data_IF_533189220286
#
_entry.id   IF_533189220286
#
_cell.length_a   1.000
_cell.length_b   1.000
_cell.length_c   1.000
_cell.angle_alpha   90.00
_cell.angle_beta   90.00
_cell.angle_gamma   90.00
#
_symmetry.space_group_name_H-M   'P 1'
#
loop_
_entity.id
_entity.type
_entity.pdbx_description
1 polymer ?
#
# COMPACT_ATOMS: atom_id res chain seq x y z
N UNK A 1 -19.82 -13.74 8.66
CA UNK A 1 -19.18 -12.32 8.29
C UNK A 1 -20.56 -11.81 7.82
N UNK A 2 -20.80 -10.16 8.66
CA UNK A 2 -21.69 -9.79 7.93
C UNK A 2 -21.17 -8.22 7.63
N UNK A 3 -21.59 -8.13 6.12
CA UNK A 3 -21.47 -6.65 5.40
C UNK A 3 -19.77 -6.73 4.84
N UNK A 4 -18.90 -6.78 5.75
CA UNK A 4 -17.72 -6.55 5.51
C UNK A 4 -16.56 -7.76 5.98
N UNK A 5 -16.04 -8.43 5.08
CA UNK A 5 -14.96 -9.97 5.19
C UNK A 5 -14.49 -10.03 6.93
N UNK A 6 -14.31 -8.21 7.57
CA UNK A 6 -13.52 -9.05 8.69
C UNK A 6 -14.25 -8.52 9.85
N UNK A 7 -15.69 -8.19 9.81
CA UNK A 7 -16.64 -8.07 10.56
C UNK A 7 -17.68 -9.68 10.78
N UNK A 8 -16.64 -10.43 11.54
CA UNK A 8 -16.68 -11.88 11.83
C UNK A 8 -17.92 -11.60 12.82
N UNK A 9 -19.37 -12.29 12.85
CA UNK A 9 -20.11 -12.24 14.33
C UNK A 9 -20.58 -13.66 14.16
N UNK A 10 -19.94 -15.35 13.85
CA UNK A 10 -20.09 -15.94 14.66
C UNK A 10 -19.23 -17.06 13.80
N UNK A 11 -18.62 -17.61 14.79
CA UNK A 11 -17.15 -18.45 14.23
C UNK A 11 -17.53 -19.96 15.26
N UNK A 12 -17.61 -21.24 14.82
CA UNK A 12 -17.49 -22.43 15.55
C UNK A 12 -16.42 -23.37 14.82
N UNK A 13 -16.06 -24.30 16.14
CA UNK A 13 -15.63 -25.39 15.47
C UNK A 13 -16.08 -26.69 15.61
N UNK A 14 -16.08 -27.25 15.05
CA UNK A 14 -17.40 -28.60 14.89
C UNK A 14 -18.65 -27.96 15.61
N UNK A 15 -19.26 -28.72 17.00
CA UNK A 15 -20.71 -28.40 17.29
C UNK A 15 -19.76 -27.36 18.54
N UNK A 16 -19.08 -26.80 18.50
CA UNK A 16 -18.38 -25.62 19.77
C UNK A 16 -18.42 -24.05 19.24
N UNK A 17 -19.33 -23.29 19.87
CA UNK A 17 -19.22 -21.75 19.44
C UNK A 17 -18.24 -21.75 19.81
N UNK A 18 -17.19 -20.91 19.12
CA UNK A 18 -16.07 -20.20 19.78
C UNK A 18 -16.57 -18.32 20.08
N UNK A 19 -17.46 -17.78 18.91
CA UNK A 19 -17.73 -16.74 19.27
C UNK A 19 -19.56 -16.56 18.65
N UNK A 20 -20.36 -15.67 19.03
CA UNK A 20 -21.60 -15.51 18.11
C UNK A 20 -21.62 -14.06 19.01
N UNK A 21 -22.07 -12.81 18.37
CA UNK A 21 -22.41 -11.78 18.02
C UNK A 21 -23.93 -11.32 16.96
N UNK A 22 -23.99 -12.71 16.24
CA UNK A 22 -25.31 -12.49 15.62
C UNK A 22 -26.54 -11.63 15.97
N UNK A 23 -26.67 -11.67 17.67
CA UNK A 23 -27.67 -10.72 17.99
C UNK A 23 -27.23 -9.52 18.67
N UNK A 24 -25.78 -9.02 18.66
CA UNK A 24 -25.79 -7.70 19.05
C UNK A 24 -26.05 -6.34 17.73
N UNK A 25 -26.38 -5.93 17.99
CA UNK A 25 -25.86 -4.27 17.06
C UNK A 25 -24.85 -4.39 16.37
N UNK A 26 -24.80 -4.23 15.65
CA UNK A 26 -23.87 -3.21 14.88
C UNK A 26 -23.06 -2.50 15.29
N UNK A 27 -21.66 -2.49 15.60
CA UNK A 27 -21.04 -1.34 16.35
C UNK A 27 -21.16 -0.21 15.10
N UNK A 28 -21.68 1.39 15.89
CA UNK A 28 -22.31 2.51 14.49
C UNK A 28 -21.08 2.55 14.30
N UNK A 29 -20.41 2.48 13.13
CA UNK A 29 -19.20 3.65 12.67
C UNK A 29 -19.39 4.54 12.23
N UNK A 30 -18.98 5.62 13.21
CA UNK A 30 -18.79 6.87 12.60
C UNK A 30 -18.51 7.16 11.04
N UNK A 31 -19.37 7.69 10.05
CA UNK A 31 -19.38 7.98 9.15
C UNK A 31 -17.97 8.61 8.85
N UNK A 32 -16.47 8.49 7.96
CA UNK A 32 -15.73 9.51 7.84
C UNK A 32 -15.99 10.15 6.89
N UNK A 33 -15.96 11.33 6.82
CA UNK A 33 -16.11 12.79 6.11
C UNK A 33 -14.78 12.51 5.25
N UNK A 34 -14.97 12.28 3.60
CA UNK A 34 -13.31 11.96 3.56
C UNK A 34 -13.41 13.07 2.12
N UNK A 35 -14.39 14.51 2.27
CA UNK A 35 -14.39 15.54 1.58
C UNK A 35 -13.42 16.61 2.47
N UNK A 36 -12.85 16.38 3.20
CA UNK A 36 -11.60 17.42 3.74
C UNK A 36 -10.55 17.07 3.75
N UNK A 37 -10.25 16.06 2.77
CA UNK A 37 -8.93 15.41 2.62
C UNK A 37 -8.29 16.63 1.28
N UNK A 38 -7.81 16.57 0.85
CA UNK A 38 -6.55 17.55 0.13
C UNK A 38 -5.32 17.31 -0.01
N UNK A 39 -4.39 17.42 -1.18
CA UNK A 39 -3.02 17.16 -1.15
C UNK A 39 -2.60 18.47 -0.05
N UNK A 40 -2.61 19.21 -0.02
CA UNK A 40 -1.98 20.42 1.38
C UNK A 40 -2.57 20.22 2.05
N UNK A 41 -3.49 19.75 2.82
CA UNK A 41 -3.67 19.23 4.10
C UNK A 41 -3.08 18.11 4.66
N UNK A 42 -3.31 17.12 3.61
CA UNK A 42 -2.22 15.66 3.86
C UNK A 42 -0.98 16.15 3.90
N UNK A 43 -0.41 16.87 3.42
CA UNK A 43 1.10 17.27 3.31
C UNK A 43 1.13 18.12 4.73
N UNK A 44 0.94 18.82 4.97
CA UNK A 44 0.74 20.04 6.44
C UNK A 44 0.50 19.38 7.21
N UNK A 45 -0.62 17.86 7.23
CA UNK A 45 -0.93 17.59 8.87
C UNK A 45 0.59 16.15 9.20
N UNK A 46 1.09 15.51 7.59
CA UNK A 46 1.92 14.88 8.20
C UNK A 46 3.52 15.16 8.04
N UNK A 47 3.43 16.56 8.01
CA UNK A 47 4.52 17.57 8.25
C UNK A 47 4.66 17.80 10.11
N UNK A 48 3.36 18.09 10.54
CA UNK A 48 3.35 18.51 11.91
C UNK A 48 2.56 18.02 12.93
N UNK A 49 2.12 16.76 12.49
CA UNK A 49 1.53 15.71 13.47
C UNK A 49 2.27 15.05 14.19
N UNK A 50 2.17 14.97 15.58
CA UNK A 50 2.65 13.93 16.85
C UNK A 50 3.03 13.10 16.39
N UNK A 51 4.26 12.12 16.93
CA UNK A 51 4.30 10.96 16.48
C UNK A 51 2.95 9.63 16.69
N UNK A 52 2.77 10.03 17.63
CA UNK A 52 1.46 9.26 18.28
C UNK A 52 0.39 9.47 17.44
N UNK A 53 0.01 9.96 16.32
CA UNK A 53 -1.51 10.21 15.75
C UNK A 53 -0.81 9.40 14.41
N UNK A 54 0.80 9.49 13.78
CA UNK A 54 1.45 8.27 12.77
C UNK A 54 1.01 6.55 13.65
N UNK A 55 0.79 6.43 14.57
CA UNK A 55 0.74 5.31 14.96
C UNK A 55 0.73 3.99 13.69
N UNK A 56 -0.70 4.21 13.16
CA UNK A 56 -0.82 3.39 12.12
C UNK A 56 0.09 3.22 10.97
N UNK A 57 0.46 4.47 10.45
CA UNK A 57 1.66 4.05 9.69
C UNK A 57 3.35 3.23 9.97
N UNK A 58 3.19 3.92 11.16
CA UNK A 58 4.21 3.02 11.59
C UNK A 58 4.07 1.91 11.80
N UNK A 59 3.22 1.26 12.08
CA UNK A 59 3.00 -0.33 12.45
C UNK A 59 2.85 -0.75 10.95
N UNK A 60 2.22 0.27 9.87
CA UNK A 60 2.93 -0.76 8.43
C UNK A 60 3.90 -0.61 7.53
N UNK A 61 4.65 0.41 8.34
CA UNK A 61 5.88 0.77 8.00
C UNK A 61 6.82 -0.78 8.41
N UNK A 62 6.42 -1.14 9.77
CA UNK A 62 7.13 -2.60 10.40
C UNK A 62 6.21 -3.87 9.82
N UNK A 63 4.93 -3.87 9.39
CA UNK A 63 4.44 -5.25 9.22
C UNK A 63 4.72 -5.26 7.49
N UNK A 64 4.39 -4.29 6.78
CA UNK A 64 4.45 -4.87 5.85
C UNK A 64 6.09 -4.82 5.21
N UNK A 65 7.15 -3.83 6.06
CA UNK A 65 8.30 -4.81 5.57
C UNK A 65 8.95 -6.04 6.10
N UNK A 66 8.50 -6.48 7.22
CA UNK A 66 8.71 -7.91 7.54
C UNK A 66 7.96 -9.20 6.22
N UNK A 67 6.60 -8.72 5.72
CA UNK A 67 6.54 -9.75 4.45
C UNK A 67 7.27 -9.35 3.26
N UNK A 68 7.94 -8.20 3.17
CA UNK A 68 9.04 -7.98 1.96
C UNK A 68 9.71 -8.50 2.41
N UNK A 69 10.53 -8.93 3.47
CA UNK A 69 11.78 -9.18 4.12
C UNK A 69 12.29 -10.90 3.68
N UNK A 70 10.49 -10.99 4.02
CA UNK A 70 10.34 -12.54 3.78
C UNK A 70 9.93 -13.10 2.69
N UNK A 71 9.43 -12.31 1.48
CA UNK A 71 9.25 -12.69 0.12
C UNK A 71 10.84 -12.14 -0.64
N UNK A 72 11.68 -11.85 0.03
CA UNK A 72 12.98 -11.96 -0.81
C UNK A 72 13.55 -12.97 -0.26
N UNK A 73 13.29 -13.93 0.56
CA UNK A 73 14.22 -14.64 1.50
C UNK A 73 13.59 -16.22 0.90
N UNK A 74 12.36 -16.19 0.82
CA UNK A 74 11.35 -17.02 0.65
C UNK A 74 11.24 -17.95 -1.03
N UNK A 75 10.53 -19.01 -1.24
CA UNK A 75 10.13 -19.05 -2.37
C UNK A 75 8.77 -18.55 -2.52
N UNK A 76 8.44 -17.50 -3.08
CA UNK A 76 6.72 -17.41 -2.79
C UNK A 76 6.77 -16.63 -4.24
N UNK A 77 4.85 -17.27 -4.61
CA UNK A 77 4.61 -17.10 -5.83
C UNK A 77 5.33 -16.99 -7.10
N UNK A 78 5.17 -15.85 -7.92
CA UNK A 78 6.21 -15.62 -8.95
C UNK A 78 7.26 -15.39 -9.25
N UNK A 79 7.97 -15.35 -7.57
CA UNK A 79 9.36 -15.11 -7.25
C UNK A 79 9.63 -13.51 -8.32
N UNK A 80 8.43 -12.71 -8.22
CA UNK A 80 8.91 -10.85 -8.79
C UNK A 80 10.47 -10.72 -8.64
N UNK A 81 10.11 -10.35 -6.92
CA UNK A 81 10.79 -9.50 -6.32
C UNK A 81 12.12 -9.82 -6.28
N UNK A 82 12.12 -11.41 -6.09
CA UNK A 82 13.55 -12.66 -5.92
C UNK A 82 13.90 -12.31 -7.11
N UNK A 83 13.54 -12.49 -8.47
CA UNK A 83 14.42 -12.72 -9.55
C UNK A 83 15.05 -11.46 -9.72
N UNK A 84 13.93 -10.19 -9.37
CA UNK A 84 14.99 -8.79 -9.66
C UNK A 84 15.97 -8.86 -8.82
N UNK A 85 16.27 -9.21 -7.85
CA UNK A 85 17.09 -9.39 -6.68
C UNK A 85 18.36 -10.12 -7.16
N UNK A 86 18.24 -11.30 -7.59
CA UNK A 86 19.04 -12.27 -7.89
C UNK A 86 20.14 -11.76 -9.47
N UNK A 87 19.71 -10.32 -10.07
CA UNK A 87 20.37 -10.38 -11.33
C UNK A 87 19.54 -10.93 -12.31
N UNK A 88 18.40 -11.22 -12.12
CA UNK A 88 17.46 -11.96 -13.54
C UNK A 88 16.98 -10.92 -14.09
N UNK A 89 17.75 -9.44 -14.21
CA UNK A 89 17.01 -8.31 -15.32
C UNK A 89 17.91 -7.90 -15.53
N UNK A 90 19.54 -7.77 -16.34
CA UNK A 90 20.30 -7.16 -16.30
C UNK A 90 19.79 -6.20 -17.29
N UNK A 91 18.99 -6.15 -18.24
CA UNK A 91 18.28 -5.09 -18.90
C UNK A 91 17.64 -4.44 -18.19
N UNK A 92 16.97 -4.16 -16.89
CA UNK A 92 16.46 -3.27 -16.46
C UNK A 92 17.15 -2.24 -15.65
N UNK A 93 18.48 -2.99 -15.55
CA UNK A 93 19.56 -1.96 -14.56
C UNK A 93 18.94 -2.16 -13.18
N UNK A 94 20.53 -1.79 -12.50
CA UNK A 94 20.45 -1.72 -10.67
C UNK A 94 20.68 -0.89 -9.90
N UNK A 95 19.71 -0.17 -10.22
CA UNK A 95 19.72 1.32 -9.00
C UNK A 95 18.69 1.46 -7.92
N UNK A 96 18.22 2.64 -7.36
CA UNK A 96 17.25 3.11 -7.08
C UNK A 96 15.97 2.60 -6.97
N UNK A 97 15.74 2.73 -8.70
CA UNK A 97 13.99 2.14 -8.68
C UNK A 97 14.15 0.80 -8.43
N UNK A 98 14.87 -0.21 -9.19
CA UNK A 98 15.11 -1.01 -9.19
C UNK A 98 15.09 -1.67 -7.99
N UNK A 99 15.64 -1.24 -6.83
CA UNK A 99 15.61 -2.05 -5.39
C UNK A 99 14.30 -1.66 -4.95
N UNK A 100 13.35 -0.29 -4.59
CA UNK A 100 12.17 -0.44 -4.40
C UNK A 100 11.27 -1.11 -5.27
N UNK A 101 11.46 -1.25 -6.19
CA UNK A 101 10.26 -2.62 -6.96
C UNK A 101 10.55 -3.46 -6.41
N UNK A 102 11.84 -4.13 -6.50
CA UNK A 102 12.19 -5.53 -6.21
C UNK A 102 11.59 -5.86 -4.51
N UNK A 103 11.49 -5.11 -3.70
CA UNK A 103 11.19 -4.79 -2.45
C UNK A 103 9.98 -4.59 -2.32
N UNK A 104 8.70 -3.95 -2.76
CA UNK A 104 7.47 -4.11 -3.02
C UNK A 104 6.93 -5.56 -3.35
N UNK A 105 7.35 -6.27 -4.76
CA UNK A 105 7.34 -7.22 -5.45
C UNK A 105 7.30 -8.43 -4.55
N UNK A 106 8.49 -8.24 -3.86
CA UNK A 106 8.48 -9.77 -2.89
C UNK A 106 7.49 -9.54 -1.95
N UNK A 107 6.97 -8.81 -1.28
CA UNK A 107 6.03 -8.49 0.08
C UNK A 107 4.58 -9.06 -0.87
N UNK A 108 4.42 -8.52 -2.01
CA UNK A 108 3.17 -8.81 -2.92
C UNK A 108 3.07 -10.72 -3.14
N UNK A 109 4.89 -11.05 -3.87
CA UNK A 109 4.82 -12.15 -3.53
C UNK A 109 4.73 -12.99 -2.72
N UNK A 110 5.07 -12.80 -1.07
CA UNK A 110 4.89 -13.60 -0.30
C UNK A 110 3.29 -13.40 -0.20
N UNK A 111 2.71 -12.21 0.49
CA UNK A 111 1.63 -12.27 0.47
C UNK A 111 0.60 -13.15 -0.40
N UNK A 112 0.70 -12.94 -1.74
CA UNK A 112 -0.30 -13.59 -2.66
C UNK A 112 -0.22 -15.21 -2.18
N UNK A 113 0.86 -15.57 -2.38
CA UNK A 113 1.34 -17.27 -1.96
C UNK A 113 1.28 -17.89 -0.64
N UNK A 114 0.43 -16.71 0.72
CA UNK A 114 -0.05 -17.08 2.03
C UNK A 114 1.35 -17.25 2.99
N UNK A 115 1.94 -16.13 2.97
CA UNK A 115 3.38 -16.23 4.00
C UNK A 115 2.49 -16.27 5.27
N UNK A 116 2.44 -16.56 6.41
CA UNK A 116 2.13 -16.94 7.58
C UNK A 116 2.62 -14.97 8.28
N UNK A 117 2.91 -13.98 7.57
CA UNK A 117 2.65 -12.46 8.43
C UNK A 117 1.44 -11.63 8.12
N UNK A 118 1.40 -10.77 9.39
CA UNK A 118 0.27 -10.04 8.42
C UNK A 118 0.22 -8.72 7.50
N UNK A 119 -0.23 -8.27 6.61
CA UNK A 119 -0.06 -7.08 6.03
C UNK A 119 -0.66 -6.09 6.32
N UNK A 120 -0.69 -4.94 6.58
CA UNK A 120 -1.48 -3.97 6.70
C UNK A 120 -2.14 -3.50 5.64
N UNK A 121 -3.31 -3.56 5.67
CA UNK A 121 -4.13 -3.11 4.37
C UNK A 121 -4.35 -1.62 4.01
N UNK A 122 -4.42 -1.11 3.05
CA UNK A 122 -5.04 0.69 2.48
C UNK A 122 -6.15 0.19 1.55
N UNK A 123 -7.51 0.73 2.22
CA UNK A 123 -8.86 0.74 2.13
C UNK A 123 -9.10 -0.58 1.75
N UNK A 124 -9.03 -1.53 2.76
CA UNK A 124 -9.29 -3.08 2.28
C UNK A 124 -8.57 -3.99 1.45
N UNK A 125 -7.72 -3.36 0.81
CA UNK A 125 -6.76 -4.36 0.30
C UNK A 125 -5.39 -4.23 0.57
N UNK A 126 -4.91 -5.72 0.95
CA UNK A 126 -3.41 -5.71 1.71
C UNK A 126 -2.18 -5.47 0.59
N UNK A 127 -2.70 -5.74 -0.85
CA UNK A 127 -1.78 -5.43 -1.65
C UNK A 127 -1.51 -3.73 -2.22
N UNK A 128 -2.27 -3.02 -1.99
CA UNK A 128 -2.75 -1.72 -1.67
C UNK A 128 -1.91 -0.98 -1.31
N UNK A 129 -2.05 -1.54 0.78
CA UNK A 129 -1.22 -1.06 1.73
C UNK A 129 0.39 -1.52 1.32
N UNK A 130 0.44 -2.70 0.55
CA UNK A 130 1.90 -2.85 0.71
C UNK A 130 2.47 -2.39 -0.47
N UNK A 131 2.04 -1.63 -1.56
CA UNK A 131 2.08 -1.48 -2.38
C UNK A 131 2.51 0.35 -2.38
N UNK A 132 1.86 0.85 -1.24
CA UNK A 132 1.69 1.96 -1.14
C UNK A 132 3.02 2.23 0.47
N UNK A 133 3.23 1.10 0.53
CA UNK A 133 4.34 1.44 1.91
C UNK A 133 5.62 0.74 2.16
N UNK A 134 6.02 -0.33 1.21
CA UNK A 134 7.14 -0.84 1.29
C UNK A 134 8.02 -0.06 0.22
N UNK A 135 7.67 0.56 -0.91
CA UNK A 135 8.41 1.17 -1.33
C UNK A 135 9.11 2.23 -0.95
N UNK A 136 8.34 3.21 -0.59
CA UNK A 136 8.66 4.61 0.97
C UNK A 136 9.74 4.20 1.62
N UNK A 137 9.22 2.82 2.54
CA UNK A 137 10.20 2.37 3.04
C UNK A 137 11.57 2.19 2.88
N UNK A 138 11.69 1.49 1.30
CA UNK A 138 12.79 1.14 1.18
C UNK A 138 13.58 2.46 0.27
N UNK A 139 12.40 3.50 0.09
CA UNK A 139 13.43 4.53 -0.76
C UNK A 139 14.05 5.27 0.60
N UNK A 140 13.36 5.70 1.77
CA UNK A 140 13.69 6.34 3.25
C UNK A 140 15.20 5.54 3.62
N UNK A 141 15.26 4.35 3.64
CA UNK A 141 16.44 3.51 3.86
C UNK A 141 17.48 3.20 3.17
N UNK A 142 17.48 3.66 1.74
CA UNK A 142 18.36 4.40 0.79
C UNK A 142 18.71 5.10 1.07
N UNK A 143 17.90 6.31 0.89
CA UNK A 143 18.61 7.53 1.40
C UNK A 143 18.69 8.13 2.76
N UNK A 144 18.92 6.92 3.54
CA UNK A 144 19.53 7.01 4.61
C UNK A 144 18.90 8.39 5.39
N UNK A 145 17.07 8.33 5.98
CA UNK A 145 16.41 8.78 6.12
C UNK A 145 16.12 8.37 7.90
N UNK A 146 16.02 9.16 8.39
CA UNK A 146 15.24 8.92 10.12
C UNK A 146 14.40 8.38 9.72
N UNK A 147 13.99 7.63 11.10
CA UNK A 147 12.79 6.50 11.12
C UNK A 147 11.39 7.60 10.93
N UNK A 148 11.18 8.32 11.52
CA UNK A 148 10.35 9.35 11.98
C UNK A 148 10.05 10.46 10.72
N UNK A 149 10.58 10.55 9.64
CA UNK A 149 10.71 10.88 8.05
C UNK A 149 10.23 9.88 7.39
N UNK A 150 10.86 8.76 7.55
CA UNK A 150 10.20 7.66 7.20
C UNK A 150 8.44 7.35 6.89
N UNK A 151 8.32 6.99 8.79
CA UNK A 151 6.95 7.12 9.11
C UNK A 151 5.76 8.09 8.64
N UNK A 152 6.29 9.56 8.35
CA UNK A 152 5.60 10.76 8.11
C UNK A 152 5.69 10.78 6.53
N UNK A 153 6.26 10.05 5.89
CA UNK A 153 5.98 9.67 3.95
C UNK A 153 5.08 8.68 3.81
N UNK A 154 5.45 7.58 4.96
CA UNK A 154 4.37 6.44 4.99
C UNK A 154 2.83 7.24 5.23
N UNK A 155 3.18 7.68 5.66
CA UNK A 155 1.55 8.27 5.85
C UNK A 155 1.24 9.30 4.59
N UNK A 156 2.12 10.05 4.19
CA UNK A 156 1.73 10.59 3.20
C UNK A 156 1.06 9.68 2.07
N UNK A 157 2.10 8.41 1.77
CA UNK A 157 1.47 7.77 0.93
C UNK A 157 0.25 6.86 0.90
N UNK A 158 -0.07 6.67 2.07
CA UNK A 158 -1.55 5.89 2.45
C UNK A 158 -2.56 6.95 2.10
N UNK A 159 -2.30 8.28 2.96
CA UNK A 159 -3.53 8.98 2.86
C UNK A 159 -3.85 9.30 1.55
N UNK A 160 -2.51 10.09 0.35
CA UNK A 160 -2.84 10.12 -0.88
C UNK A 160 -3.69 8.88 -1.81
N UNK A 161 -3.39 7.97 -1.43
CA UNK A 161 -3.93 6.70 -1.63
C UNK A 161 -5.52 6.52 -1.89
N UNK A 162 -5.73 6.72 -0.10
CA UNK A 162 -7.19 6.70 0.04
C UNK A 162 -7.54 7.92 -0.58
N UNK A 163 -6.82 9.19 -0.46
CA UNK A 163 -7.53 10.34 -1.23
C UNK A 163 -8.40 10.17 -2.71
N UNK A 164 -7.52 9.51 -3.18
CA UNK A 164 -7.95 8.72 -4.89
C UNK A 164 -8.54 8.08 -5.05
N UNK A 165 -8.55 7.28 -3.89
CA UNK A 165 -9.55 6.04 -3.90
C UNK A 165 -10.64 6.69 -3.38
N UNK A 166 -10.99 7.37 -2.50
CA UNK A 166 -12.55 8.11 -2.19
C UNK A 166 -13.05 8.63 -3.38
N UNK A 167 -12.03 9.16 -4.16
CA UNK A 167 -12.37 10.33 -5.25
C UNK A 167 -13.25 9.32 -6.54
N UNK A 168 -12.75 7.91 -6.55
CA UNK A 168 -13.25 7.20 -7.74
C UNK A 168 -14.66 6.18 -7.84
N UNK A 169 -15.05 6.70 -6.92
CA UNK A 169 -15.96 5.97 -6.61
C UNK A 169 -17.06 5.97 -5.96
N UNK A 170 -18.88 5.46 -5.64
CA UNK A 170 -19.75 6.00 -5.15
C UNK A 170 -19.43 5.02 -3.58
N UNK A 171 -18.78 4.01 -3.77
CA UNK A 171 -18.59 2.56 -2.74
C UNK A 171 -17.54 2.78 -1.83
N UNK A 172 -17.05 4.13 -1.74
CA UNK A 172 -15.99 4.36 -1.06
C UNK A 172 -14.48 3.75 -1.38
N UNK A 173 -14.34 3.28 -3.02
CA UNK A 173 -13.58 2.37 -3.47
C UNK A 173 -12.96 1.44 -2.65
N UNK A 174 -13.97 0.59 -2.22
CA UNK A 174 -13.75 -0.69 -1.85
C UNK A 174 -13.86 -2.02 -3.45
N UNK A 175 -14.69 -1.61 -4.36
CA UNK A 175 -14.85 -1.95 -5.62
C UNK A 175 -14.60 -1.21 -7.01
N UNK A 176 -13.19 -1.32 -7.57
CA UNK A 176 -12.32 -0.57 -8.70
C UNK A 176 -12.47 -1.58 -9.88
N UNK A 177 -13.12 -0.98 -10.98
CA UNK A 177 -12.26 -1.78 -12.28
C UNK A 177 -10.57 -1.39 -12.36
N UNK A 178 -10.42 -0.62 -11.89
CA UNK A 178 -8.86 0.03 -11.76
C UNK A 178 -8.14 -0.87 -10.84
N UNK A 179 -6.68 -1.52 -11.25
CA UNK A 179 -6.41 -2.33 -10.22
C UNK A 179 -5.45 -1.37 -9.00
N UNK A 180 -5.69 -1.65 -7.91
CA UNK A 180 -5.11 -0.95 -6.52
C UNK A 180 -3.92 -0.92 -6.39
N UNK A 181 -3.06 -1.59 -7.64
CA UNK A 181 -1.49 -0.85 -7.63
C UNK A 181 -1.27 0.21 -8.25
N UNK A 182 -2.38 0.77 -9.14
CA UNK A 182 -2.25 2.13 -9.81
C UNK A 182 -2.16 3.51 -8.82
N UNK A 183 -3.21 3.00 -8.08
CA UNK A 183 -3.44 4.02 -6.77
C UNK A 183 -2.47 3.92 -6.19
N UNK A 184 -1.91 2.88 -5.42
CA UNK A 184 -1.19 2.92 -4.15
C UNK A 184 0.44 3.54 -5.33
N UNK A 185 0.79 2.96 -6.20
CA UNK A 185 2.19 3.40 -7.00
C UNK A 185 2.07 4.85 -7.21
N UNK A 186 0.56 5.61 -6.68
CA UNK A 186 1.03 7.57 -7.29
C UNK A 186 0.83 7.83 -5.63
N UNK A 187 0.63 6.75 -4.78
CA UNK A 187 0.87 7.03 -3.29
C UNK A 187 2.27 6.95 -2.84
N UNK A 188 2.48 5.83 -3.41
CA UNK A 188 4.17 5.43 -2.79
C UNK A 188 4.80 6.67 -3.75
N UNK A 189 4.96 6.80 -4.45
CA UNK A 189 5.91 8.17 -5.58
C UNK A 189 5.71 9.50 -4.44
N UNK A 190 3.97 9.69 -4.63
CA UNK A 190 3.81 10.81 -3.14
C UNK A 190 4.65 11.00 -2.14
N UNK A 191 4.89 9.29 -1.52
CA UNK A 191 5.62 9.74 0.04
C UNK A 191 7.04 9.72 -0.25
N UNK A 192 7.62 9.22 -1.90
CA UNK A 192 9.12 9.44 -2.01
C UNK A 192 9.31 10.54 -2.46
N UNK A 193 8.60 11.05 -3.13
CA UNK A 193 8.15 12.95 -3.09
C UNK A 193 8.65 13.61 -1.99
N UNK A 194 8.13 13.39 -1.18
CA UNK A 194 7.79 13.75 0.38
C UNK A 194 9.04 13.80 0.89
N UNK A 195 10.07 12.71 1.10
CA UNK A 195 11.27 12.73 1.19
C UNK A 195 12.01 12.93 0.96
N UNK A 196 11.57 13.63 -0.38
CA UNK A 196 12.67 14.57 -0.89
C UNK A 196 12.54 16.23 -0.90
N UNK A 197 11.48 16.04 -0.39
CA UNK A 197 11.07 17.83 0.55
C UNK A 197 10.24 18.35 -0.49
N UNK A 198 9.64 17.46 -1.76
CA UNK A 198 8.75 18.15 -2.26
C UNK A 198 7.40 18.91 -1.62
N UNK A 199 6.85 19.82 -2.35
CA UNK A 199 5.77 20.64 -2.25
C UNK A 199 4.29 19.46 -2.40
N UNK A 200 3.21 20.30 -1.95
CA UNK A 200 2.21 19.67 -2.30
C UNK A 200 1.60 19.53 -3.54
N UNK A 201 1.92 21.12 -4.70
CA UNK A 201 1.63 21.28 -5.53
C UNK A 201 2.54 19.65 -6.96
N UNK A 202 3.32 19.82 -6.19
CA UNK A 202 4.42 19.06 -7.04
C UNK A 202 3.63 17.16 -6.90
N UNK A 203 3.55 17.18 -5.39
CA UNK A 203 2.96 15.92 -5.26
C UNK A 203 1.46 15.53 -6.12
N UNK A 204 0.43 16.91 -6.15
CA UNK A 204 -0.48 16.61 -6.87
C UNK A 204 0.02 16.12 -8.50
N UNK A 205 0.43 16.90 -8.94
CA UNK A 205 1.14 16.60 -10.07
C UNK A 205 1.94 14.76 -10.67
N UNK A 206 2.37 14.77 -9.08
CA UNK A 206 2.80 13.33 -9.54
C UNK A 206 1.98 12.47 -9.36
N UNK A 207 0.80 12.20 -8.65
CA UNK A 207 -0.26 11.71 -8.83
C UNK A 207 -1.01 11.64 -10.12
N UNK A 208 -1.32 12.88 -10.64
CA UNK A 208 -2.06 12.85 -11.88
C UNK A 208 -1.04 12.41 -12.67
N UNK A 209 0.35 12.45 -12.96
CA UNK A 209 0.88 11.72 -14.09
C UNK A 209 0.93 10.57 -14.07
N UNK A 210 0.94 9.74 -12.68
CA UNK A 210 0.96 8.01 -12.26
C UNK A 210 -0.73 7.74 -12.80
N UNK A 211 -1.21 8.33 -12.62
CA UNK A 211 -2.83 7.69 -12.62
C UNK A 211 -3.03 7.86 -14.42
N UNK A 212 -2.32 8.61 -14.97
CA UNK A 212 -2.25 8.74 -16.54
C UNK A 212 -1.88 7.84 -17.28
N UNK A 213 -0.92 7.60 -16.58
CA UNK A 213 0.65 6.70 -17.47
C UNK A 213 -0.31 5.38 -16.77
N UNK A 214 -0.67 4.61 -15.94
CA UNK A 214 -1.06 3.37 -15.42
C UNK A 214 -2.56 2.96 -15.47
N UNK A 215 -3.32 4.14 -15.91
CA UNK A 215 -5.00 3.81 -15.92
C UNK A 215 -5.89 2.55 -16.80
N UNK A 216 -4.82 2.32 -17.56
CA UNK A 216 -5.59 0.69 -18.27
C UNK A 216 -5.14 -0.43 -17.28
N UNK A 217 -4.64 -0.50 -16.30
CA UNK A 217 -3.79 -1.75 -15.17
C UNK A 217 -5.55 -1.83 -15.02
N UNK A 218 -6.04 -3.09 -14.87
CA UNK A 218 -7.58 -3.41 -14.84
C UNK A 218 -7.23 -4.61 -13.90
N UNK A 219 -8.08 -4.62 -12.56
CA UNK A 219 -8.08 -5.85 -11.72
C UNK A 219 -8.66 -6.98 -12.13
N UNK A 220 -8.23 -7.75 -12.06
CA UNK A 220 -9.12 -9.09 -12.18
C UNK A 220 -9.21 -10.01 -11.60
N UNK A 221 -9.02 -10.01 -9.77
CA UNK A 221 -8.60 -10.33 -8.96
C UNK A 221 -7.05 -10.75 -8.19
N UNK A 222 -7.90 -10.87 -7.10
CA UNK A 222 -6.17 -11.58 -6.10
C UNK A 222 -5.37 -12.58 -6.90
N UNK A 223 -4.70 -12.84 -7.38
CA UNK A 223 -3.41 -13.71 -8.25
C UNK A 223 -1.95 -13.74 -7.77
N UNK A 224 -1.45 -14.57 -7.99
CA UNK A 224 0.21 -14.49 -8.05
C UNK A 224 0.82 -13.56 -8.71
N UNK A 225 0.00 -12.98 -10.01
CA UNK A 225 0.70 -12.08 -10.83
C UNK A 225 0.54 -10.36 -10.32
N UNK A 226 -0.40 -10.59 -9.40
CA UNK A 226 -0.34 -9.59 -8.44
C UNK A 226 1.40 -8.59 -8.36
N UNK A 227 2.02 -9.33 -7.80
CA UNK A 227 3.42 -9.11 -7.59
C UNK A 227 4.22 -8.41 -9.13
N UNK A 228 3.64 -8.61 -10.10
CA UNK A 228 3.82 -8.59 -11.68
C UNK A 228 2.98 -6.83 -11.76
N UNK A 229 2.00 -7.09 -11.48
CA UNK A 229 1.33 -5.47 -11.61
C UNK A 229 2.03 -4.60 -11.48
N UNK A 230 2.21 -5.09 -9.88
CA UNK A 230 2.94 -3.62 -9.04
C UNK A 230 4.12 -3.39 -9.13
N UNK A 231 4.47 -3.87 -9.86
CA UNK A 231 6.40 -3.75 -10.40
C UNK A 231 6.17 -3.03 -11.83
N UNK A 232 4.78 -3.23 -12.38
CA UNK A 232 4.68 -2.08 -13.63
C UNK A 232 4.06 -0.81 -12.91
N UNK A 233 3.55 -1.13 -12.17
CA UNK A 233 2.81 0.48 -11.85
C UNK A 233 3.72 1.51 -11.12
N UNK A 234 4.59 0.62 -10.44
CA UNK A 234 6.20 1.51 -9.44
C UNK A 234 6.81 1.77 -10.68
N UNK A 235 7.32 1.21 -11.84
CA UNK A 235 8.32 1.55 -12.57
C UNK A 235 7.62 2.84 -13.47
N UNK A 236 6.47 3.00 -13.78
CA UNK A 236 5.24 4.10 -14.29
C UNK A 236 5.47 5.57 -13.04
N UNK A 237 5.30 4.69 -11.78
CA UNK A 237 5.48 5.85 -10.81
C UNK A 237 6.81 6.63 -10.40
N UNK A 238 7.66 5.96 -10.39
CA UNK A 238 9.00 6.40 -10.37
C UNK A 238 9.81 6.97 -11.41
N UNK A 239 8.61 7.25 -12.78
CA UNK A 239 9.22 8.28 -13.58
C UNK A 239 8.27 9.61 -13.46
N UNK A 240 7.79 9.67 -12.50
CA UNK A 240 6.59 10.83 -12.32
C UNK A 240 7.05 11.88 -11.28
#
# INVERSE_FOLDING_TARGET
VQDRHDAVVYLSRGDTVCFDRRTQPAASEVPVDYSALSVSRIVSFCREAPMESLARPAEAAVRNWALCEEGLQGRYGMQVGRTLMQGGAPLLGDGFAMEVIRVACAGVDARMAGAPLPAMSNSGSGNQGLTCTAPVVAAGRLLERPQDEIVRAVAVANLMTILVKTQSGPDEGRMSPACCAAFAAGGAACGIGFLRGDGADCLERVMQTVLGNVCGLICDGAKANCAAKVGMALHGALQA
#
